data_IF_458997643128
#
_entry.id   IF_458997643128
#
_cell.length_a   1.000
_cell.length_b   1.000
_cell.length_c   1.000
_cell.angle_alpha   90.00
_cell.angle_beta   90.00
_cell.angle_gamma   90.00
#
_symmetry.space_group_name_H-M   'P 1'
#
loop_
_entity.id
_entity.type
_entity.pdbx_description
1 polymer ?
#
# COMPACT_ATOMS: atom_id res chain seq x y z
N UNK A 1 -0.44 -20.70 -10.89
CA UNK A 1 -0.52 -20.03 -11.35
C UNK A 1 -1.09 -18.59 -10.90
N UNK A 2 -1.97 -19.15 -10.08
CA UNK A 2 -3.20 -18.01 -9.51
C UNK A 2 -2.38 -17.38 -8.14
N UNK A 3 -1.25 -18.03 -7.71
CA UNK A 3 -0.19 -17.54 -6.42
C UNK A 3 0.65 -15.99 -7.07
N UNK A 4 1.00 -16.04 -8.52
CA UNK A 4 1.75 -15.16 -9.04
C UNK A 4 0.59 -13.94 -9.47
N UNK A 5 -0.84 -14.55 -9.76
CA UNK A 5 -1.27 -13.42 -9.98
C UNK A 5 -2.37 -12.94 -8.95
N UNK A 6 -2.33 -13.35 -7.70
CA UNK A 6 -2.69 -12.28 -6.48
C UNK A 6 -1.26 -11.49 -6.16
N UNK A 7 -0.01 -11.82 -6.04
CA UNK A 7 0.25 -11.18 -5.79
C UNK A 7 1.43 -10.23 -6.55
N UNK A 8 0.87 -9.98 -7.87
CA UNK A 8 1.03 -9.18 -8.71
C UNK A 8 -0.04 -7.78 -8.44
N UNK A 9 -1.47 -8.68 -8.09
CA UNK A 9 -1.94 -8.09 -7.61
C UNK A 9 -2.09 -7.13 -6.60
N UNK A 10 -1.51 -7.60 -5.52
CA UNK A 10 -1.11 -6.97 -4.35
C UNK A 10 -0.01 -5.56 -4.49
N UNK A 11 1.09 -6.47 -5.40
CA UNK A 11 1.97 -5.16 -5.56
C UNK A 11 1.49 -4.24 -6.37
N UNK A 12 0.76 -4.07 -8.11
CA UNK A 12 -0.05 -3.23 -8.27
C UNK A 12 -0.99 -2.04 -7.30
N UNK A 13 -1.79 -2.90 -6.57
CA UNK A 13 -2.64 -2.36 -5.40
C UNK A 13 -1.61 -1.36 -4.58
N UNK A 14 -0.01 -1.99 -4.32
CA UNK A 14 1.21 -1.24 -3.14
C UNK A 14 1.80 -0.05 -3.94
N UNK A 15 1.75 0.10 -5.45
CA UNK A 15 2.22 0.68 -6.24
C UNK A 15 1.46 2.29 -6.34
N UNK A 16 0.00 1.51 -6.53
CA UNK A 16 -1.18 2.77 -6.18
C UNK A 16 -0.87 3.64 -5.17
N UNK A 17 -1.07 2.77 -4.42
CA UNK A 17 -1.42 3.26 -2.82
C UNK A 17 -0.02 4.03 -2.42
N UNK A 18 1.35 3.54 -2.95
CA UNK A 18 2.56 4.30 -2.50
C UNK A 18 2.48 5.73 -3.68
N UNK A 19 2.49 5.61 -4.59
CA UNK A 19 2.01 6.75 -5.57
C UNK A 19 1.61 7.80 -5.11
N UNK A 20 0.23 7.36 -5.13
CA UNK A 20 -0.69 8.20 -3.74
C UNK A 20 -0.06 9.44 -2.70
N UNK A 21 0.35 8.38 -2.07
CA UNK A 21 1.31 8.86 -0.56
C UNK A 21 2.60 9.74 -1.20
N UNK A 22 3.70 9.85 -2.06
CA UNK A 22 4.06 10.45 -3.19
C UNK A 22 3.61 11.87 -3.37
N UNK A 23 2.09 11.76 -3.87
CA UNK A 23 1.63 12.53 -4.60
C UNK A 23 1.09 13.79 -3.16
N UNK A 24 0.76 13.42 -2.50
CA UNK A 24 0.41 13.92 -1.69
C UNK A 24 1.06 14.51 -0.61
N UNK A 25 3.16 14.62 -0.57
CA UNK A 25 3.87 14.83 0.19
C UNK A 25 4.29 16.28 -0.91
N UNK A 26 4.12 15.66 -2.63
CA UNK A 26 4.11 16.90 -3.52
C UNK A 26 3.27 17.73 -3.45
N UNK A 27 2.15 17.50 -3.28
CA UNK A 27 1.04 18.73 -3.21
C UNK A 27 0.91 19.15 -1.68
N UNK A 28 1.27 18.63 -0.43
CA UNK A 28 1.21 19.61 0.42
C UNK A 28 2.50 20.55 0.52
N UNK A 29 2.08 21.30 0.89
CA UNK A 29 3.13 22.35 0.44
C UNK A 29 4.16 22.18 2.58
N UNK A 30 5.23 22.52 2.28
CA UNK A 30 6.41 21.55 3.63
C UNK A 30 5.93 22.61 4.99
N UNK A 31 5.29 23.42 4.70
CA UNK A 31 4.64 24.63 5.63
C UNK A 31 3.73 23.74 6.81
N UNK A 32 3.64 22.59 6.49
CA UNK A 32 2.90 21.97 7.60
C UNK A 32 4.07 20.69 8.12
N UNK A 33 4.35 20.99 8.96
CA UNK A 33 5.55 20.16 9.31
C UNK A 33 5.06 18.66 9.40
N UNK A 34 6.03 17.77 9.33
CA UNK A 34 5.69 16.20 9.12
C UNK A 34 4.79 15.55 10.16
N UNK A 35 4.56 16.14 11.08
CA UNK A 35 3.27 15.39 12.12
C UNK A 35 1.84 15.21 11.44
N UNK A 36 2.12 16.49 10.93
CA UNK A 36 0.29 17.05 10.27
C UNK A 36 0.41 16.10 9.02
N UNK A 37 1.22 15.97 8.25
CA UNK A 37 1.77 14.82 7.16
C UNK A 37 0.70 13.53 7.49
N UNK A 38 1.77 13.08 8.64
CA UNK A 38 1.40 11.66 8.83
C UNK A 38 -0.11 11.10 9.04
N UNK A 39 -0.52 12.71 10.11
CA UNK A 39 -1.77 12.85 10.45
C UNK A 39 -2.68 12.50 9.40
N UNK A 40 -3.11 13.44 8.45
CA UNK A 40 -3.43 13.23 7.12
C UNK A 40 -3.72 12.30 6.53
N UNK A 41 -2.34 11.49 6.36
CA UNK A 41 -1.91 10.24 5.37
C UNK A 41 -2.56 9.05 6.04
N UNK A 42 -2.76 9.14 7.37
CA UNK A 42 -3.76 8.23 8.50
C UNK A 42 -5.01 8.25 8.14
N UNK A 43 -5.32 10.02 7.85
CA UNK A 43 -6.60 10.06 7.52
C UNK A 43 -7.40 9.99 6.55
N UNK A 44 -6.55 9.29 5.46
CA UNK A 44 -7.26 9.25 3.97
C UNK A 44 -7.06 7.76 3.64
N UNK A 45 -8.10 7.20 3.62
CA UNK A 45 -8.49 5.69 2.83
C UNK A 45 -7.63 5.45 1.96
N UNK A 46 -7.40 6.19 0.95
CA UNK A 46 -6.65 6.01 -0.07
C UNK A 46 -5.19 5.67 -0.29
N UNK A 47 -4.34 6.02 1.32
CA UNK A 47 -2.98 5.64 1.85
C UNK A 47 -3.33 4.02 2.53
N UNK A 48 -4.20 3.62 3.31
CA UNK A 48 -4.42 2.40 3.11
C UNK A 48 -4.53 1.16 1.82
N UNK A 49 -4.32 2.01 0.69
CA UNK A 49 -4.02 0.88 0.08
C UNK A 49 -2.35 0.48 -0.39
N UNK A 50 -1.86 1.05 0.48
CA UNK A 50 -0.20 0.40 0.29
C UNK A 50 -0.49 -0.66 1.43
N UNK A 51 -0.54 -0.66 2.75
CA UNK A 51 -0.87 -1.20 3.90
C UNK A 51 -1.83 -2.71 3.03
N UNK A 52 -2.52 -2.72 2.91
CA UNK A 52 -3.67 -3.45 2.14
C UNK A 52 -2.95 -4.17 1.12
N UNK A 53 -2.12 -4.12 -0.28
CA UNK A 53 -1.45 -4.13 -0.58
C UNK A 53 -0.16 -4.95 -0.15
N UNK A 54 0.65 -4.45 0.55
CA UNK A 54 1.24 -5.02 1.17
C UNK A 54 0.93 -6.22 2.01
N UNK A 55 -0.52 -6.32 2.83
CA UNK A 55 -0.78 -7.86 3.58
C UNK A 55 -1.28 -8.63 2.25
N UNK A 56 -1.39 -8.17 1.26
CA UNK A 56 -2.12 -9.11 0.12
C UNK A 56 -0.50 -9.68 -0.36
N UNK A 57 0.20 -9.24 -0.64
CA UNK A 57 1.44 -9.68 -1.04
C UNK A 57 2.19 -11.11 -0.18
N UNK A 58 1.95 -10.41 1.44
CA UNK A 58 2.82 -11.44 2.46
C UNK A 58 1.76 -12.32 2.70
N UNK A 59 0.32 -12.08 2.57
CA UNK A 59 -0.64 -13.04 2.64
C UNK A 59 -0.71 -13.89 1.80
N UNK A 60 0.08 -13.52 0.42
CA UNK A 60 0.27 -14.39 -0.65
C UNK A 60 1.35 -15.37 -0.77
N UNK A 61 2.28 -15.08 0.28
CA UNK A 61 3.61 -15.46 0.67
C UNK A 61 3.04 -16.82 1.72
N UNK A 62 2.54 -16.27 2.69
CA UNK A 62 2.35 -17.73 3.57
C UNK A 62 0.80 -18.22 3.11
N UNK A 63 0.28 -18.21 2.09
CA UNK A 63 -0.37 -19.11 1.64
C UNK A 63 0.96 -20.15 0.90
N UNK A 64 1.44 -21.23 1.62
CA UNK A 64 1.88 -22.47 1.09
C UNK A 64 0.31 -23.42 1.10
N UNK A 65 0.66 -23.39 -0.56
CA UNK A 65 -0.14 -25.07 -0.84
C UNK A 65 0.36 -26.12 -0.28
N UNK A 66 -0.11 -25.95 0.45
CA UNK A 66 -0.21 -27.52 1.66
C UNK A 66 -0.26 -28.71 0.46
N UNK A 67 1.32 -29.23 0.03
CA UNK A 67 0.52 -29.98 -1.29
C UNK A 67 0.12 -31.32 -0.09
N UNK A 68 -0.78 -31.88 -0.02
CA UNK A 68 -1.19 -33.14 -0.11
C UNK A 68 -1.59 -33.90 -1.10
#
# INVERSE_FOLDING_TARGET
MIRIFIYLVGFGVSVIGGITVIAYLNIMTPERGWSEYFSYICTRVECYLLPIGLLLMWGSLYFPYREE
#
